data_IF_610439845846
#
_entry.id   IF_610439845846
#
_cell.length_a   1.000
_cell.length_b   1.000
_cell.length_c   1.000
_cell.angle_alpha   90.00
_cell.angle_beta   90.00
_cell.angle_gamma   90.00
#
_symmetry.space_group_name_H-M   'P 1'
#
loop_
_entity.id
_entity.type
_entity.pdbx_description
1 polymer ?
#
# COMPACT_ATOMS: atom_id res chain seq x y z
N UNK A 1 29.46 25.54 -17.54
CA UNK A 1 30.34 24.78 -16.57
C UNK A 1 29.71 24.76 -15.20
N UNK A 2 29.13 24.12 -14.16
CA UNK A 2 28.98 24.10 -13.02
C UNK A 2 29.93 24.00 -12.34
N UNK A 3 29.49 24.59 -11.26
CA UNK A 3 30.50 25.54 -10.01
C UNK A 3 30.84 23.90 -9.04
N UNK A 4 32.31 23.65 -8.79
CA UNK A 4 32.19 22.63 -7.78
C UNK A 4 31.63 22.59 -6.60
N UNK A 5 31.18 23.40 -6.16
CA UNK A 5 30.62 23.32 -4.50
C UNK A 5 29.20 23.19 -4.34
N UNK A 6 28.40 22.78 -5.99
CA UNK A 6 27.24 22.22 -5.30
C UNK A 6 27.18 20.73 -5.03
N UNK A 7 27.92 19.97 -5.94
CA UNK A 7 28.06 18.41 -5.81
C UNK A 7 28.22 17.78 -4.28
N UNK A 8 28.46 18.76 -2.77
CA UNK A 8 28.87 17.85 -1.70
C UNK A 8 27.79 18.25 -1.05
N UNK A 9 26.45 19.05 -1.41
CA UNK A 9 25.65 19.54 -0.66
C UNK A 9 24.43 18.48 -0.99
N UNK A 10 24.34 18.26 -2.16
CA UNK A 10 23.19 16.98 -2.23
C UNK A 10 23.42 15.68 -1.71
N UNK A 11 25.11 15.34 -1.59
CA UNK A 11 25.52 13.76 -1.30
C UNK A 11 24.99 13.87 0.05
N UNK A 12 25.44 15.06 0.97
CA UNK A 12 24.78 14.48 2.64
C UNK A 12 23.13 15.25 2.49
N UNK A 13 22.70 15.35 1.84
CA UNK A 13 21.03 15.41 2.26
C UNK A 13 20.62 14.32 1.48
N UNK A 14 21.38 13.44 0.31
CA UNK A 14 20.26 11.99 -0.20
C UNK A 14 21.21 11.05 0.91
N UNK A 15 22.06 11.43 1.79
CA UNK A 15 22.61 10.31 3.08
C UNK A 15 21.37 10.20 3.86
N UNK A 16 20.96 11.77 4.54
CA UNK A 16 20.14 12.29 5.74
C UNK A 16 18.70 11.58 5.07
N UNK A 17 18.45 12.07 3.67
CA UNK A 17 16.89 11.28 2.99
C UNK A 17 16.96 9.73 3.69
N UNK A 18 18.15 8.97 2.99
CA UNK A 18 17.96 7.97 3.21
C UNK A 18 18.19 7.12 4.91
N UNK A 19 18.75 7.96 5.58
CA UNK A 19 18.62 7.51 7.48
C UNK A 19 17.10 7.51 8.05
N UNK A 20 16.76 8.90 7.30
CA UNK A 20 14.89 8.87 7.86
C UNK A 20 14.48 7.55 6.77
N UNK A 21 14.79 7.38 5.91
CA UNK A 21 13.39 6.22 5.27
C UNK A 21 13.88 5.11 6.21
N UNK A 22 14.70 4.49 5.91
CA UNK A 22 15.65 3.64 7.07
C UNK A 22 14.91 3.67 8.14
N UNK A 23 14.93 4.92 8.83
CA UNK A 23 14.43 4.69 10.49
C UNK A 23 13.08 4.47 10.59
N UNK A 24 12.31 4.90 9.68
CA UNK A 24 10.73 5.15 9.42
C UNK A 24 10.68 3.70 9.57
N UNK A 25 11.24 3.28 8.26
CA UNK A 25 10.69 1.46 7.81
C UNK A 25 11.24 0.50 9.03
N UNK A 26 12.07 1.02 9.81
CA UNK A 26 12.56 -0.12 11.44
C UNK A 26 11.40 0.23 12.22
N UNK A 27 11.03 1.18 12.92
CA UNK A 27 9.82 1.94 13.77
C UNK A 27 8.78 1.34 13.44
N UNK A 28 8.51 1.55 11.98
CA UNK A 28 7.11 1.06 11.18
C UNK A 28 6.93 -0.41 11.89
N UNK A 29 8.28 -1.14 11.24
CA UNK A 29 8.37 -2.70 11.20
C UNK A 29 8.22 -3.23 12.81
N UNK A 30 8.90 -2.50 13.95
CA UNK A 30 8.58 -2.61 14.86
C UNK A 30 7.40 -2.40 15.71
N UNK A 31 6.65 -1.36 15.31
CA UNK A 31 5.36 -1.15 15.67
C UNK A 31 4.76 -2.37 15.60
N UNK A 32 4.68 -2.50 14.40
CA UNK A 32 3.69 -3.77 13.65
C UNK A 32 3.99 -5.11 14.26
N UNK A 33 5.33 -5.75 14.48
CA UNK A 33 5.72 -6.51 15.52
C UNK A 33 5.19 -6.93 16.72
N UNK A 34 5.46 -5.63 17.11
CA UNK A 34 5.05 -5.78 18.87
C UNK A 34 3.70 -5.69 18.83
N UNK A 35 2.81 -5.67 17.87
CA UNK A 35 1.13 -5.13 18.00
C UNK A 35 0.84 -6.95 17.79
N UNK A 36 1.14 -7.71 16.73
CA UNK A 36 1.08 -9.05 16.44
C UNK A 36 1.55 -9.90 17.09
N UNK A 37 2.60 -9.64 18.26
CA UNK A 37 2.86 -10.18 19.33
C UNK A 37 2.65 -10.09 20.49
N UNK A 38 1.98 -9.11 20.65
CA UNK A 38 0.81 -8.53 22.06
C UNK A 38 -0.48 -9.36 21.60
N UNK A 39 -0.80 -9.21 20.52
CA UNK A 39 -2.53 -9.54 20.00
C UNK A 39 -2.61 -10.70 19.42
N UNK A 40 -2.07 -11.83 19.47
CA UNK A 40 -1.78 -12.56 18.01
C UNK A 40 -3.60 -13.04 17.31
N UNK A 41 -4.13 -13.31 18.47
CA UNK A 41 -5.32 -13.86 17.99
C UNK A 41 -6.42 -12.66 17.52
N UNK A 42 -6.48 -11.22 18.03
CA UNK A 42 -6.78 -10.39 17.58
C UNK A 42 -6.32 -10.30 16.00
N UNK A 43 -5.04 -10.02 15.81
CA UNK A 43 -4.50 -9.84 14.54
C UNK A 43 -4.60 -10.37 13.76
N UNK A 44 -4.59 -11.97 13.86
CA UNK A 44 -5.00 -13.18 12.91
C UNK A 44 -6.35 -13.48 13.01
N UNK A 45 -7.57 -12.81 13.72
CA UNK A 45 -8.92 -12.70 13.27
C UNK A 45 -9.29 -11.60 12.57
N UNK A 46 -9.15 -10.17 12.62
CA UNK A 46 -9.01 -9.06 11.99
C UNK A 46 -8.03 -9.46 10.81
N UNK A 47 -7.22 -10.07 10.60
CA UNK A 47 -6.57 -10.28 9.23
C UNK A 47 -7.28 -11.52 8.36
N UNK A 48 -7.94 -12.28 8.99
CA UNK A 48 -9.02 -13.95 8.53
C UNK A 48 -9.97 -12.66 7.99
N UNK A 49 -10.85 -12.25 9.10
CA UNK A 49 -12.17 -11.42 9.21
C UNK A 49 -11.88 -10.21 7.60
N UNK A 50 -10.96 -9.81 7.73
CA UNK A 50 -10.56 -8.49 6.64
C UNK A 50 -10.84 -8.82 5.39
N UNK A 51 -9.73 -10.14 5.46
CA UNK A 51 -9.58 -10.81 4.15
C UNK A 51 -10.97 -11.35 3.44
N UNK A 52 -11.76 -11.92 4.65
CA UNK A 52 -13.62 -12.42 4.50
C UNK A 52 -14.29 -11.09 4.00
N UNK A 53 -14.06 -10.47 5.18
CA UNK A 53 -15.55 -9.05 4.49
C UNK A 53 -14.57 -8.59 3.04
N UNK A 54 -13.23 -8.85 2.29
CA UNK A 54 -13.20 -8.12 1.39
C UNK A 54 -13.66 -9.15 0.02
N UNK A 55 -13.60 -10.46 -0.02
CA UNK A 55 -14.15 -10.97 -0.93
C UNK A 55 -15.97 -11.16 -0.82
N UNK A 56 -16.25 -11.33 0.60
CA UNK A 56 -17.95 -11.40 0.34
C UNK A 56 -18.74 -9.87 -0.38
N UNK A 57 -17.64 -8.85 0.22
CA UNK A 57 -17.87 -7.60 -0.12
C UNK A 57 -18.08 -7.06 -1.64
N UNK A 58 -17.39 -7.87 -2.53
CA UNK A 58 -16.36 -7.81 -3.69
C UNK A 58 -17.50 -8.86 -4.24
N UNK A 59 -18.40 -10.15 -4.18
CA UNK A 59 -19.05 -10.73 -4.78
C UNK A 59 -20.94 -9.70 -4.39
N UNK A 60 -20.84 -9.29 -3.24
CA UNK A 60 -21.91 -9.05 -3.04
C UNK A 60 -21.91 -7.18 -3.82
N UNK A 61 -20.98 -6.68 -4.27
CA UNK A 61 -20.90 -5.62 -5.40
C UNK A 61 -21.23 -6.61 -6.68
N UNK A 62 -20.52 -6.94 -7.01
CA UNK A 62 -20.81 -7.69 -8.47
C UNK A 62 -22.04 -8.65 -8.53
N UNK A 63 -22.62 -9.06 -7.55
CA UNK A 63 -24.22 -9.38 -7.59
C UNK A 63 -25.67 -8.06 -7.74
N UNK A 64 -25.36 -7.18 -6.94
CA UNK A 64 -25.53 -6.05 -7.45
C UNK A 64 -25.67 -4.82 -8.28
N UNK A 65 -24.68 -5.53 -9.14
CA UNK A 65 -23.91 -4.42 -10.32
C UNK A 65 -24.18 -5.42 -11.82
N UNK A 66 -25.61 -5.10 -12.32
CA UNK A 66 -26.09 -6.14 -13.39
C UNK A 66 -25.06 -6.44 -14.29
N UNK A 67 -24.61 -4.88 -14.43
CA UNK A 67 -23.35 -4.75 -15.69
C UNK A 67 -22.20 -5.54 -15.42
N UNK A 68 -22.24 -5.50 -13.97
CA UNK A 68 -20.39 -6.65 -13.77
C UNK A 68 -20.82 -8.12 -13.58
N UNK A 69 -22.04 -8.32 -12.98
CA UNK A 69 -22.82 -9.54 -13.26
C UNK A 69 -22.63 -10.44 -14.27
N UNK A 70 -23.59 -9.85 -15.55
CA UNK A 70 -23.32 -10.36 -16.84
C UNK A 70 -22.06 -10.33 -17.52
N UNK A 71 -21.02 -9.48 -17.33
CA UNK A 71 -19.49 -9.45 -17.98
C UNK A 71 -18.50 -9.58 -17.13
N UNK A 72 -17.73 -10.55 -17.43
CA UNK A 72 -16.69 -11.22 -16.71
C UNK A 72 -15.85 -10.09 -17.29
N UNK A 73 -15.70 -9.36 -17.98
CA UNK A 73 -14.65 -8.20 -18.63
C UNK A 73 -14.87 -6.93 -17.64
N UNK A 74 -15.86 -6.80 -17.51
CA UNK A 74 -16.57 -5.70 -16.72
C UNK A 74 -15.51 -5.69 -14.96
N UNK A 75 -15.63 -7.12 -13.94
CA UNK A 75 -14.80 -7.24 -13.30
C UNK A 75 -13.38 -7.04 -13.62
N UNK A 76 -12.73 -7.31 -14.39
CA UNK A 76 -11.25 -7.18 -14.78
C UNK A 76 -10.80 -5.86 -15.18
N UNK A 77 -11.61 -5.08 -15.65
CA UNK A 77 -11.62 -3.83 -16.01
C UNK A 77 -11.86 -2.63 -14.58
N UNK A 78 -12.40 -3.14 -13.79
CA UNK A 78 -12.71 -2.48 -12.88
C UNK A 78 -11.46 -2.82 -11.48
N UNK A 79 -10.84 -4.42 -11.52
CA UNK A 79 -9.44 -4.02 -11.15
C UNK A 79 -8.54 -3.73 -11.40
N UNK A 80 -8.13 -3.47 -12.76
CA UNK A 80 -7.28 -2.80 -13.62
C UNK A 80 -7.58 -1.42 -13.23
N UNK A 81 -8.55 -0.88 -13.37
CA UNK A 81 -8.58 0.81 -12.79
C UNK A 81 -7.94 1.17 -11.01
N UNK A 82 -8.58 -0.19 -10.48
CA UNK A 82 -8.03 -0.03 -8.76
C UNK A 82 -6.56 0.09 -9.11
N UNK A 83 -6.38 -0.68 -9.66
CA UNK A 83 -4.85 -0.72 -9.52
C UNK A 83 -3.75 0.39 -10.11
N UNK A 84 -4.22 0.92 -11.03
CA UNK A 84 -3.79 1.93 -11.85
C UNK A 84 -4.09 3.28 -11.06
N UNK A 85 -5.22 3.10 -10.50
CA UNK A 85 -5.12 4.27 -9.37
C UNK A 85 -4.71 4.62 -8.12
N UNK A 86 -4.72 2.93 -7.76
CA UNK A 86 -3.49 2.90 -6.55
C UNK A 86 -1.80 2.95 -6.63
N UNK A 87 -1.57 2.73 -8.44
CA UNK A 87 -0.31 2.77 -8.25
C UNK A 87 0.18 4.21 -8.49
N UNK A 88 -1.03 4.86 -9.27
CA UNK A 88 -1.07 6.52 -9.43
C UNK A 88 -0.91 7.01 -8.35
N UNK A 89 -1.17 6.64 -7.10
CA UNK A 89 -1.63 6.89 -5.99
C UNK A 89 -0.25 6.91 -4.97
N UNK A 90 0.38 5.74 -5.24
CA UNK A 90 1.66 5.62 -4.42
C UNK A 90 2.96 6.22 -5.30
N UNK A 91 2.62 6.56 -6.86
CA UNK A 91 3.51 7.79 -7.66
C UNK A 91 3.76 9.17 -7.15
N UNK A 92 2.11 9.58 -6.32
CA UNK A 92 2.59 11.02 -6.12
C UNK A 92 2.96 11.13 -4.86
N UNK A 93 2.87 9.80 -3.71
CA UNK A 93 3.43 9.84 -2.53
C UNK A 93 4.84 9.82 -2.64
N UNK A 94 5.45 9.23 -3.62
CA UNK A 94 6.94 9.41 -3.46
C UNK A 94 7.67 10.34 -4.63
#
# INVERSE_FOLDING_TARGET
MVKPSDQHQHETFFEHAKHVEQDIEKKVVTVQQNAVQKFPFLFLGLSTFGGVAVFYGFEKIIDRTPYLADNPLGILLAGFFVLVLTGALYRKLN
#
